data_IF_105345513398
#
_entry.id   IF_105345513398
#
_cell.length_a   1.000
_cell.length_b   1.000
_cell.length_c   1.000
_cell.angle_alpha   90.00
_cell.angle_beta   90.00
_cell.angle_gamma   90.00
#
_symmetry.space_group_name_H-M   'P 1'
#
loop_
_entity.id
_entity.type
_entity.pdbx_description
1 polymer ?
#
# COMPACT_ATOMS: atom_id res chain seq x y z
N UNK A 1 36.09 -32.27 76.12
CA UNK A 1 35.40 -33.75 74.72
C UNK A 1 34.01 -33.27 75.14
N UNK A 2 33.59 -32.89 73.84
CA UNK A 2 32.05 -32.99 74.03
C UNK A 2 31.38 -34.27 73.82
N UNK A 3 30.41 -34.62 74.83
CA UNK A 3 29.72 -35.33 75.15
C UNK A 3 28.49 -35.26 73.92
N UNK A 4 28.67 -34.50 72.61
CA UNK A 4 27.41 -34.90 71.92
C UNK A 4 27.48 -36.09 70.84
N UNK A 5 26.51 -36.82 70.47
CA UNK A 5 26.05 -37.61 69.47
C UNK A 5 27.05 -37.80 68.25
N UNK A 6 27.85 -38.63 68.11
CA UNK A 6 28.28 -38.83 67.01
C UNK A 6 27.47 -39.27 65.69
N UNK A 7 27.42 -39.24 64.44
CA UNK A 7 26.29 -38.82 63.16
C UNK A 7 28.05 -40.07 62.19
N UNK A 8 27.31 -41.79 62.05
CA UNK A 8 27.87 -42.35 60.99
C UNK A 8 27.89 -42.25 59.57
N UNK A 9 28.54 -41.43 58.86
CA UNK A 9 28.66 -41.32 57.52
C UNK A 9 29.04 -41.60 56.49
N UNK A 10 28.86 -41.78 55.25
CA UNK A 10 29.47 -42.26 54.07
C UNK A 10 30.28 -41.25 53.48
N UNK A 11 31.56 -41.77 52.83
CA UNK A 11 32.38 -40.64 52.06
C UNK A 11 31.89 -41.06 50.72
N UNK A 12 31.15 -40.08 49.82
CA UNK A 12 30.89 -40.27 48.05
C UNK A 12 31.69 -39.72 47.27
N UNK A 13 33.07 -39.31 47.80
CA UNK A 13 33.69 -38.51 46.48
C UNK A 13 35.18 -39.24 46.56
N UNK A 14 36.15 -38.81 45.95
CA UNK A 14 37.64 -39.42 46.18
C UNK A 14 38.01 -41.19 46.52
N UNK A 15 39.07 -41.47 46.27
CA UNK A 15 39.51 -42.68 46.96
C UNK A 15 38.79 -43.16 47.51
N UNK A 16 38.16 -42.48 48.98
CA UNK A 16 37.74 -42.63 50.15
C UNK A 16 36.64 -43.53 49.92
N UNK A 17 35.78 -43.11 48.22
CA UNK A 17 33.99 -43.49 48.14
C UNK A 17 33.92 -44.84 49.20
N UNK A 18 32.40 -45.03 49.64
CA UNK A 18 32.43 -45.54 50.19
C UNK A 18 32.60 -45.90 51.68
N UNK A 19 33.83 -45.25 52.35
CA UNK A 19 34.81 -45.43 53.50
C UNK A 19 33.84 -44.57 54.45
N UNK A 20 33.64 -45.15 55.87
CA UNK A 20 32.16 -44.43 56.64
C UNK A 20 33.31 -43.94 57.67
N UNK A 21 32.50 -42.96 58.51
CA UNK A 21 33.39 -42.01 59.04
C UNK A 21 31.85 -41.46 60.01
N UNK A 22 33.09 -41.20 61.35
CA UNK A 22 31.82 -40.59 62.37
C UNK A 22 31.92 -39.27 62.30
N UNK A 23 31.21 -38.40 62.67
CA UNK A 23 31.45 -36.27 62.55
C UNK A 23 30.27 -36.07 64.02
N UNK A 24 30.44 -35.00 64.83
CA UNK A 24 29.88 -34.65 65.36
C UNK A 24 28.70 -34.33 65.22
N UNK A 25 27.54 -34.54 65.97
CA UNK A 25 26.12 -34.03 65.51
C UNK A 25 26.12 -32.14 65.81
N UNK A 26 26.38 -31.36 64.95
CA UNK A 26 26.14 -30.56 65.31
C UNK A 26 24.55 -29.59 64.94
N UNK A 27 24.08 -29.26 65.73
CA UNK A 27 22.25 -28.87 65.51
C UNK A 27 22.60 -27.41 65.53
N UNK A 28 22.96 -26.88 66.77
CA UNK A 28 22.93 -25.19 67.24
C UNK A 28 25.06 -25.18 67.80
N UNK A 29 25.68 -24.79 67.34
CA UNK A 29 26.89 -24.20 67.92
C UNK A 29 27.99 -23.37 66.69
N UNK A 30 28.10 -22.18 67.53
CA UNK A 30 28.68 -20.89 66.89
C UNK A 30 30.04 -21.19 66.38
N UNK A 31 30.66 -22.48 67.01
CA UNK A 31 31.98 -22.96 66.58
C UNK A 31 32.01 -24.22 65.81
N UNK A 32 32.00 -24.74 64.54
CA UNK A 32 33.00 -25.59 64.10
C UNK A 32 33.41 -26.90 64.80
N UNK A 33 33.30 -27.53 65.32
CA UNK A 33 33.50 -28.52 65.86
C UNK A 33 34.16 -29.70 64.76
N UNK A 34 35.29 -29.79 64.20
CA UNK A 34 35.67 -30.50 63.14
C UNK A 34 36.24 -32.07 63.30
N UNK A 35 35.95 -32.56 64.83
CA UNK A 35 35.99 -34.09 65.12
C UNK A 35 35.53 -34.58 63.47
N UNK A 36 36.63 -35.36 62.94
CA UNK A 36 36.55 -36.70 62.02
C UNK A 36 37.04 -37.73 63.01
N UNK A 37 36.32 -38.78 62.30
CA UNK A 37 37.56 -40.40 62.78
C UNK A 37 36.61 -41.20 61.74
N UNK A 38 37.91 -41.86 61.29
CA UNK A 38 37.42 -43.24 60.52
C UNK A 38 36.97 -44.10 60.78
N UNK A 39 36.20 -45.02 61.02
CA UNK A 39 35.28 -45.77 61.32
C UNK A 39 35.58 -47.82 61.12
N UNK A 40 36.56 -47.43 59.90
CA UNK A 40 37.28 -48.12 58.79
C UNK A 40 38.54 -48.21 58.79
N UNK A 41 39.68 -49.29 58.19
CA UNK A 41 40.69 -48.92 57.74
C UNK A 41 40.61 -47.99 56.69
N UNK A 42 42.10 -47.77 55.84
CA UNK A 42 41.83 -47.52 54.14
C UNK A 42 41.81 -48.69 53.26
N UNK A 43 41.15 -48.19 52.65
CA UNK A 43 41.28 -48.78 51.12
C UNK A 43 42.97 -49.59 50.95
N UNK A 44 42.52 -50.85 50.34
CA UNK A 44 44.12 -51.55 50.29
C UNK A 44 44.50 -50.52 48.67
N UNK A 45 45.80 -50.35 48.67
CA UNK A 45 46.46 -49.57 47.66
C UNK A 45 45.64 -50.16 46.35
N UNK A 46 45.48 -51.35 45.72
CA UNK A 46 44.84 -51.67 44.79
C UNK A 46 43.33 -50.97 44.76
N UNK A 47 42.90 -50.93 45.78
CA UNK A 47 40.92 -50.79 45.76
C UNK A 47 41.32 -48.96 45.75
N UNK A 48 42.19 -48.42 46.60
CA UNK A 48 42.35 -46.91 46.09
C UNK A 48 42.46 -46.62 44.97
N UNK A 49 43.61 -47.57 44.10
CA UNK A 49 43.77 -46.97 43.24
C UNK A 49 42.48 -47.57 41.85
N UNK A 50 41.46 -48.58 41.91
CA UNK A 50 40.33 -48.84 41.59
C UNK A 50 39.34 -48.16 40.89
N UNK A 51 39.39 -47.28 42.97
CA UNK A 51 38.32 -45.96 42.67
C UNK A 51 38.60 -44.54 42.23
N UNK A 52 39.82 -44.29 42.49
CA UNK A 52 40.74 -43.65 41.23
C UNK A 52 40.45 -43.92 39.95
N UNK A 53 40.48 -44.78 39.59
CA UNK A 53 40.52 -44.41 38.04
C UNK A 53 38.89 -44.47 37.75
N UNK A 54 38.11 -44.89 38.72
CA UNK A 54 36.20 -44.61 38.50
C UNK A 54 36.08 -43.52 38.20
N UNK A 55 36.53 -42.42 39.07
CA UNK A 55 36.52 -41.56 39.33
C UNK A 55 37.04 -40.63 37.67
N UNK A 56 38.45 -40.94 37.48
CA UNK A 56 39.00 -40.21 36.48
C UNK A 56 38.21 -40.44 35.46
N UNK A 57 37.27 -41.68 35.16
CA UNK A 57 36.55 -41.73 33.98
C UNK A 57 35.23 -40.89 33.96
N UNK A 58 34.79 -41.28 35.27
CA UNK A 58 33.84 -40.25 35.35
C UNK A 58 33.92 -38.88 35.38
N UNK A 59 34.29 -38.17 35.61
CA UNK A 59 35.10 -36.82 35.73
C UNK A 59 35.37 -36.38 34.28
N UNK A 60 36.14 -37.30 33.19
CA UNK A 60 36.55 -37.19 32.06
C UNK A 60 35.14 -36.95 31.27
N UNK A 61 34.73 -37.95 31.64
CA UNK A 61 33.01 -37.97 31.03
C UNK A 61 32.17 -36.83 31.29
N UNK A 62 31.86 -36.26 32.38
CA UNK A 62 31.26 -34.76 32.42
C UNK A 62 31.91 -34.28 32.24
N UNK A 63 33.47 -33.60 32.07
CA UNK A 63 33.87 -32.42 31.37
C UNK A 63 33.57 -32.73 30.31
N UNK A 64 33.63 -33.72 29.38
CA UNK A 64 33.72 -33.83 27.78
C UNK A 64 31.81 -33.63 27.57
N UNK A 65 30.88 -33.85 28.57
CA UNK A 65 29.55 -33.88 28.57
C UNK A 65 29.15 -32.06 28.47
N UNK A 66 29.70 -31.64 29.57
CA UNK A 66 29.55 -30.35 29.79
C UNK A 66 30.06 -29.33 28.35
N UNK A 67 31.36 -29.76 27.85
CA UNK A 67 32.15 -29.33 26.45
C UNK A 67 30.91 -29.54 25.60
N UNK A 68 30.66 -30.30 25.15
CA UNK A 68 29.07 -30.53 24.15
C UNK A 68 28.36 -29.82 24.53
N UNK A 69 28.16 -29.81 25.59
CA UNK A 69 26.39 -28.56 25.86
C UNK A 69 26.74 -27.56 25.67
N UNK A 70 27.85 -26.99 26.56
CA UNK A 70 28.47 -25.91 26.02
C UNK A 70 28.41 -25.55 24.43
N UNK A 71 29.02 -26.20 23.73
CA UNK A 71 29.22 -25.82 22.15
C UNK A 71 27.77 -26.31 21.82
N UNK A 72 26.49 -26.88 22.13
CA UNK A 72 25.05 -27.00 21.76
C UNK A 72 24.50 -25.40 21.82
N UNK A 73 24.73 -24.96 23.44
CA UNK A 73 24.23 -23.77 23.98
C UNK A 73 24.70 -22.74 22.57
N UNK A 74 25.66 -22.35 22.56
CA UNK A 74 26.74 -21.69 21.58
C UNK A 74 26.10 -21.44 20.18
N UNK A 75 25.62 -22.34 19.16
CA UNK A 75 24.42 -22.82 18.43
C UNK A 75 23.69 -22.71 18.84
N UNK A 76 22.42 -22.99 19.74
CA UNK A 76 21.34 -22.58 20.11
C UNK A 76 21.06 -21.20 19.57
N UNK A 77 22.26 -20.48 20.95
CA UNK A 77 22.03 -18.79 21.02
C UNK A 77 21.87 -18.67 19.25
N UNK A 78 23.08 -18.86 18.55
CA UNK A 78 23.19 -18.19 17.40
C UNK A 78 22.16 -18.58 16.28
N UNK A 79 21.28 -20.07 16.25
CA UNK A 79 20.18 -19.99 15.63
C UNK A 79 18.75 -19.07 16.08
N UNK A 80 18.84 -19.05 17.46
CA UNK A 80 17.72 -17.89 18.05
C UNK A 80 18.37 -16.60 17.71
N UNK A 81 19.45 -15.85 17.89
CA UNK A 81 19.62 -14.41 16.92
C UNK A 81 19.28 -14.40 15.48
N UNK A 82 19.57 -15.65 14.61
CA UNK A 82 19.35 -15.49 13.03
C UNK A 82 17.85 -15.47 13.12
N UNK A 83 16.82 -16.55 14.21
CA UNK A 83 15.53 -16.45 14.12
C UNK A 83 15.00 -15.14 14.16
N UNK A 84 15.47 -14.81 15.22
CA UNK A 84 15.09 -12.87 15.57
C UNK A 84 14.78 -12.37 14.31
N UNK A 85 16.35 -12.20 13.63
CA UNK A 85 16.71 -11.15 12.41
C UNK A 85 15.70 -11.43 11.85
N UNK A 86 15.02 -13.03 11.33
CA UNK A 86 14.46 -13.13 10.18
C UNK A 86 13.00 -12.82 10.39
N UNK A 87 12.23 -12.78 12.03
CA UNK A 87 11.46 -12.22 12.32
C UNK A 87 10.80 -10.81 12.50
N UNK A 88 11.96 -10.15 12.26
CA UNK A 88 12.33 -8.92 12.30
C UNK A 88 11.82 -8.51 10.03
N UNK A 89 12.51 -8.78 9.80
CA UNK A 89 12.96 -9.08 8.53
C UNK A 89 11.32 -9.24 7.78
N UNK A 90 11.07 -10.37 7.78
CA UNK A 90 9.64 -10.72 7.79
C UNK A 90 8.38 -9.66 7.88
N UNK A 91 8.37 -9.35 9.19
CA UNK A 91 7.50 -8.27 9.58
C UNK A 91 7.59 -6.69 8.54
N UNK A 92 8.89 -6.32 8.81
CA UNK A 92 9.30 -5.35 8.12
C UNK A 92 8.81 -5.74 6.61
N UNK A 93 8.79 -6.87 5.51
CA UNK A 93 8.49 -6.98 4.49
C UNK A 93 7.19 -7.07 3.88
N UNK A 94 6.38 -7.31 5.09
CA UNK A 94 5.07 -7.73 5.18
C UNK A 94 4.38 -6.20 5.01
N UNK A 95 5.14 -5.12 6.28
CA UNK A 95 4.49 -4.05 6.34
C UNK A 95 4.92 -2.89 4.95
N UNK A 96 5.85 -3.65 4.15
CA UNK A 96 6.34 -2.37 2.90
C UNK A 96 5.43 -3.19 1.76
N UNK A 97 4.90 -4.80 1.86
CA UNK A 97 4.18 -4.76 0.80
C UNK A 97 2.47 -4.25 0.89
N UNK A 98 2.26 -4.43 2.52
CA UNK A 98 0.59 -4.05 2.69
C UNK A 98 0.47 -2.32 2.21
N UNK A 99 1.99 -1.57 2.73
CA UNK A 99 1.87 -0.60 1.71
C UNK A 99 1.74 -0.13 0.89
N UNK A 100 2.26 -1.16 -0.23
CA UNK A 100 2.20 -0.99 -2.13
C UNK A 100 1.28 -1.59 -2.11
N UNK A 101 -0.20 -2.45 -1.31
CA UNK A 101 -0.75 -2.99 -1.86
C UNK A 101 -2.42 -1.35 -1.73
N UNK A 102 -2.12 -0.82 -0.65
CA UNK A 102 -2.75 0.15 -0.46
C UNK A 102 -2.87 1.11 -1.29
N UNK A 103 -1.19 2.01 -1.69
CA UNK A 103 -1.06 2.71 -2.58
C UNK A 103 -2.06 2.22 -3.90
N UNK A 104 -1.34 1.02 -4.44
CA UNK A 104 -2.13 0.56 -5.44
C UNK A 104 -3.75 0.61 -5.62
N UNK A 105 -4.15 0.99 -4.54
CA UNK A 105 -5.65 0.32 -4.30
C UNK A 105 -5.95 2.22 -4.43
N UNK A 106 -5.32 2.64 -4.23
CA UNK A 106 -5.79 4.56 -3.95
C UNK A 106 -5.10 5.06 -5.12
N UNK A 107 -4.42 4.77 -5.92
CA UNK A 107 -4.13 4.52 -7.62
C UNK A 107 -5.31 4.14 -8.50
N UNK A 108 -5.84 2.99 -8.16
CA UNK A 108 -6.87 2.67 -9.11
C UNK A 108 -8.28 3.62 -8.57
N UNK A 109 -8.18 3.77 -7.58
CA UNK A 109 -9.87 5.03 -7.40
C UNK A 109 -9.95 5.98 -8.16
N UNK A 110 -8.22 6.77 -7.95
CA UNK A 110 -8.02 7.96 -9.05
C UNK A 110 -8.54 7.62 -10.40
N UNK A 111 -7.69 6.78 -11.11
CA UNK A 111 -7.74 6.07 -12.25
C UNK A 111 -9.59 5.88 -12.59
N UNK A 112 -10.51 5.66 -11.85
CA UNK A 112 -11.37 5.27 -12.04
C UNK A 112 -12.17 6.85 -11.83
N UNK A 113 -12.06 7.63 -10.97
CA UNK A 113 -12.63 8.73 -11.36
C UNK A 113 -12.36 9.74 -11.92
N UNK A 114 -11.28 10.09 -12.58
CA UNK A 114 -10.51 10.62 -13.56
C UNK A 114 -10.92 9.54 -15.24
N UNK A 115 -11.44 8.86 -15.44
CA UNK A 115 -11.85 7.78 -16.62
C UNK A 115 -13.58 8.35 -16.48
N UNK A 116 -13.91 8.30 -15.04
CA UNK A 116 -15.52 9.02 -15.50
C UNK A 116 -15.75 10.13 -15.76
N UNK A 117 -14.87 11.19 -15.26
CA UNK A 117 -14.74 12.54 -15.74
C UNK A 117 -13.91 12.58 -16.88
N UNK A 118 -13.42 11.86 -18.10
CA UNK A 118 -12.99 12.09 -18.91
C UNK A 118 -14.40 11.44 -19.75
N UNK A 119 -15.26 10.56 -19.23
CA UNK A 119 -16.17 9.88 -20.36
C UNK A 119 -17.20 10.92 -20.25
N UNK A 120 -17.80 12.16 -19.10
CA UNK A 120 -18.56 13.45 -18.40
C UNK A 120 -18.22 14.23 -19.96
N UNK A 121 -16.93 14.27 -19.97
CA UNK A 121 -16.02 15.44 -20.69
C UNK A 121 -16.49 15.14 -22.51
N UNK A 122 -16.40 13.67 -22.95
CA UNK A 122 -16.11 13.93 -23.88
C UNK A 122 -18.12 13.52 -24.26
N UNK A 123 -18.70 12.99 -23.80
CA UNK A 123 -19.68 13.27 -23.94
C UNK A 123 -20.41 14.96 -24.34
N UNK A 124 -20.27 15.65 -23.06
CA UNK A 124 -20.41 17.42 -23.17
C UNK A 124 -19.93 17.35 -24.30
N UNK A 125 -18.36 17.29 -24.78
CA UNK A 125 -17.79 18.04 -26.31
C UNK A 125 -19.03 17.83 -27.43
N UNK A 126 -18.75 15.96 -27.36
CA UNK A 126 -20.14 15.71 -28.44
C UNK A 126 -20.95 16.28 -28.61
N UNK A 127 -21.96 16.31 -27.46
CA UNK A 127 -23.30 17.51 -27.56
C UNK A 127 -22.72 18.81 -28.18
N UNK A 128 -21.67 19.62 -27.52
CA UNK A 128 -21.46 21.07 -27.37
C UNK A 128 -21.18 20.88 -29.32
N UNK A 129 -20.90 20.22 -29.79
CA UNK A 129 -20.16 19.89 -31.11
C UNK A 129 -21.52 19.98 -32.46
N UNK A 130 -22.40 18.83 -31.62
CA UNK A 130 -23.59 18.34 -32.78
C UNK A 130 -24.48 19.51 -32.34
N UNK A 131 -24.68 20.67 -31.41
CA UNK A 131 -25.58 21.55 -31.14
C UNK A 131 -24.69 22.66 -32.26
N UNK A 132 -23.25 23.09 -31.91
CA UNK A 132 -22.85 23.86 -32.94
C UNK A 132 -23.07 23.66 -34.69
N UNK A 133 -23.20 22.17 -34.94
CA UNK A 133 -23.61 21.87 -36.51
C UNK A 133 -25.06 22.29 -36.40
N UNK A 134 -25.96 21.99 -35.73
CA UNK A 134 -27.47 22.13 -35.62
C UNK A 134 -27.66 23.56 -35.74
N UNK A 135 -26.83 24.55 -35.19
CA UNK A 135 -26.98 25.66 -35.37
C UNK A 135 -26.37 26.65 -36.42
N UNK A 136 -25.49 26.12 -37.17
CA UNK A 136 -25.15 26.70 -37.92
C UNK A 136 -25.73 26.07 -39.39
N UNK A 137 -26.22 25.19 -39.88
CA UNK A 137 -27.20 24.53 -40.63
C UNK A 137 -28.67 25.01 -40.73
N UNK A 138 -28.65 25.76 -39.75
CA UNK A 138 -29.83 26.33 -39.53
C UNK A 138 -29.80 28.15 -39.88
N UNK A 139 -28.59 28.28 -39.30
CA UNK A 139 -28.43 30.12 -39.87
C UNK A 139 -27.75 29.80 -41.78
N UNK A 140 -27.63 29.28 -42.14
CA UNK A 140 -27.10 28.95 -43.39
C UNK A 140 -28.70 28.85 -44.44
N UNK A 141 -29.71 27.70 -43.32
CA UNK A 141 -31.14 27.72 -43.53
C UNK A 141 -31.57 29.45 -43.87
N UNK A 142 -31.73 30.26 -42.99
CA UNK A 142 -32.04 31.52 -42.80
C UNK A 142 -31.69 32.09 -44.21
N UNK A 143 -30.47 32.50 -44.03
CA UNK A 143 -29.78 33.01 -44.75
C UNK A 143 -30.08 32.90 -46.17
N UNK A 144 -30.02 31.62 -46.75
CA UNK A 144 -30.88 31.16 -48.02
C UNK A 144 -31.91 31.64 -48.25
N UNK A 145 -33.17 31.29 -47.39
CA UNK A 145 -34.39 32.05 -47.11
C UNK A 145 -34.66 33.12 -47.31
N UNK A 146 -33.58 34.26 -46.81
CA UNK A 146 -33.53 35.72 -46.80
C UNK A 146 -32.98 36.04 -48.46
N UNK A 147 -32.09 35.37 -48.90
CA UNK A 147 -31.66 35.64 -50.47
C UNK A 147 -32.47 35.54 -51.21
N UNK A 148 -33.19 34.30 -51.03
CA UNK A 148 -34.43 33.77 -52.02
C UNK A 148 -35.54 35.20 -52.13
N UNK A 149 -35.97 35.54 -50.77
CA UNK A 149 -36.86 36.30 -50.32
C UNK A 149 -36.75 37.67 -51.24
N UNK A 150 -35.09 38.38 -51.00
CA UNK A 150 -34.83 39.69 -51.41
C UNK A 150 -34.94 39.51 -52.87
N UNK A 151 -34.44 37.94 -53.65
CA UNK A 151 -34.51 38.43 -55.27
C UNK A 151 -35.72 38.33 -55.25
N UNK A 152 -37.00 37.49 -55.03
CA UNK A 152 -38.06 37.72 -55.18
C UNK A 152 -38.84 39.62 -55.24
N UNK A 153 -38.25 39.95 -54.19
CA UNK A 153 -39.10 41.30 -54.09
C UNK A 153 -38.18 42.42 -55.08
N UNK A 154 -37.03 41.91 -55.63
CA UNK A 154 -36.36 42.72 -56.79
C UNK A 154 -37.06 42.77 -57.53
N UNK A 155 -37.30 41.01 -58.13
CA UNK A 155 -37.84 40.90 -58.96
C UNK A 155 -39.42 41.38 -59.27
N UNK A 156 -40.07 41.88 -58.30
CA UNK A 156 -41.26 42.35 -58.31
C UNK A 156 -41.04 44.09 -58.11
N UNK A 157 -40.40 44.41 -57.83
CA UNK A 157 -39.96 45.77 -57.78
C UNK A 157 -39.34 46.50 -59.25
N UNK A 158 -38.56 45.53 -60.01
CA UNK A 158 -38.39 45.79 -61.38
C UNK A 158 -39.64 45.86 -62.16
N UNK A 159 -41.15 44.51 -62.32
CA UNK A 159 -42.32 44.97 -62.85
C UNK A 159 -42.61 45.94 -62.44
N UNK A 160 -43.15 46.31 -60.96
CA UNK A 160 -43.84 47.41 -61.02
C UNK A 160 -42.93 48.75 -61.38
N UNK A 161 -41.64 48.87 -61.77
CA UNK A 161 -40.90 49.96 -62.25
C UNK A 161 -41.27 49.71 -63.80
N UNK A 162 -41.19 48.99 -64.53
CA UNK A 162 -41.75 48.83 -65.42
C UNK A 162 -43.43 49.51 -66.12
N UNK A 163 -44.33 48.78 -65.13
CA UNK A 163 -45.52 49.24 -65.06
C UNK A 163 -46.08 50.63 -65.19
N UNK A 164 -44.94 51.13 -63.75
CA UNK A 164 -44.72 52.86 -63.65
C UNK A 164 -44.67 53.59 -64.84
N UNK A 165 -43.64 52.70 -65.19
CA UNK A 165 -42.55 53.50 -66.80
C UNK A 165 -43.74 53.89 -68.24
N UNK A 166 -44.90 52.76 -68.04
CA UNK A 166 -45.49 52.68 -69.47
C UNK A 166 -46.91 53.68 -69.25
N UNK A 167 -47.34 53.17 -67.61
CA UNK A 167 -48.69 54.55 -67.01
C UNK A 167 -47.84 55.83 -67.46
N UNK A 168 -46.69 55.68 -66.66
CA UNK A 168 -46.25 57.68 -67.27
C UNK A 168 -46.05 58.04 -68.51
N UNK A 169 -45.90 56.88 -69.74
CA UNK A 169 -46.25 57.49 -70.58
C UNK A 169 -46.72 57.52 -71.61
N UNK A 170 -48.16 56.65 -71.08
CA UNK A 170 -49.35 57.07 -71.41
C UNK A 170 -49.57 58.07 -71.26
N UNK A 171 -49.90 58.50 -69.65
CA UNK A 171 -50.35 59.77 -68.99
C UNK A 171 -49.86 61.03 -69.72
N UNK A 172 -48.53 60.79 -70.41
CA UNK A 172 -48.11 61.86 -70.87
C UNK A 172 -48.73 61.85 -72.13
N UNK A 173 -48.54 60.92 -73.00
CA UNK A 173 -49.48 61.09 -74.39
C UNK A 173 -50.73 61.37 -74.29
N UNK A 174 -51.53 61.15 -72.84
CA UNK A 174 -53.03 61.66 -72.73
C UNK A 174 -52.84 63.19 -72.41
N UNK A 175 -51.70 63.51 -71.73
CA UNK A 175 -51.96 64.86 -71.41
C UNK A 175 -51.43 65.75 -72.84
N UNK A 176 -50.77 65.14 -73.72
CA UNK A 176 -50.71 65.62 -74.61
C UNK A 176 -51.41 66.24 -76.15
N UNK A 177 -52.40 64.84 -75.92
CA UNK A 177 -53.83 65.21 -76.82
C UNK A 177 -55.06 65.96 -76.21
N UNK A 178 -54.67 66.36 -74.92
CA UNK A 178 -56.05 66.97 -73.89
C UNK A 178 -55.24 68.31 -74.67
N UNK A 179 -54.09 68.47 -74.16
CA UNK A 179 -53.81 69.98 -75.10
C UNK A 179 -54.06 70.54 -75.93
N UNK A 180 -53.64 69.53 -76.96
CA UNK A 180 -54.27 69.85 -78.44
C UNK A 180 -55.17 70.08 -78.35
N UNK A 181 -56.42 69.46 -78.19
CA UNK A 181 -58.04 69.72 -77.77
C UNK A 181 -58.25 70.73 -77.29
N UNK A 182 -57.35 71.20 -76.64
CA UNK A 182 -57.82 72.62 -75.70
C UNK A 182 -57.19 73.92 -77.43
N UNK A 183 -56.01 73.38 -77.61
CA UNK A 183 -55.77 74.14 -78.82
C UNK A 183 -56.46 75.04 -79.74
N UNK A 184 -57.45 73.56 -80.16
CA UNK A 184 -58.44 73.31 -81.17
C UNK A 184 -59.77 74.37 -80.75
N UNK A 185 -59.89 74.23 -79.10
CA UNK A 185 -61.19 74.57 -79.11
C UNK A 185 -61.02 76.44 -78.96
N UNK A 186 -59.67 77.02 -78.47
CA UNK A 186 -59.23 78.36 -78.17
C UNK A 186 -59.52 78.92 -79.11
N UNK A 187 -59.44 77.73 -80.42
CA UNK A 187 -59.23 78.93 -82.04
C UNK A 187 -60.64 79.12 -82.49
N UNK A 188 -61.83 79.15 -82.28
CA UNK A 188 -63.18 79.39 -82.29
C UNK A 188 -64.00 80.48 -81.38
#
# INVERSE_FOLDING_TARGET
MHLEPCLRQVAFQSTDTRRRFLLVAKEKAEEKCCYLEWTYPEWSVAMQFCIGQLWSMHDKENEDMIRENLKLGEEKRKMEEELRFFKHYFAKLVADKEEAINQLGGASLVISDLKEEIEKKKLADHFSTNLHQVLRAKAEKERDQLVLERDQIKEEKKKLECIITDMMKQNNGYKDKVKKLKEICDEF
#
